data_IF_200570444377
#
_entry.id   IF_200570444377
#
_cell.length_a   1.000
_cell.length_b   1.000
_cell.length_c   1.000
_cell.angle_alpha   90.00
_cell.angle_beta   90.00
_cell.angle_gamma   90.00
#
_symmetry.space_group_name_H-M   'P 1'
#
loop_
_entity.id
_entity.type
_entity.pdbx_description
1 polymer ?
#
# COMPACT_ATOMS: atom_id res chain seq x y z
N UNK A 1 -2.93 7.34 6.54
CA UNK A 1 -3.60 6.50 5.80
C UNK A 1 -3.99 5.09 6.78
N UNK A 2 -3.09 4.72 7.16
CA UNK A 2 -3.74 2.91 7.39
C UNK A 2 -4.88 3.32 8.56
N UNK A 3 -5.14 3.94 9.28
CA UNK A 3 -6.23 4.68 10.25
C UNK A 3 -7.15 4.63 9.39
N UNK A 4 -7.68 5.29 8.43
CA UNK A 4 -8.15 5.60 7.20
C UNK A 4 -8.98 4.02 6.36
N UNK A 5 -8.16 3.46 6.10
CA UNK A 5 -8.32 2.15 5.78
C UNK A 5 -8.43 1.16 6.77
N UNK A 6 -8.86 1.53 7.93
CA UNK A 6 -9.37 0.53 9.12
C UNK A 6 -8.56 -0.50 9.55
N UNK A 7 -6.94 -0.50 9.81
CA UNK A 7 -6.12 -1.80 9.12
C UNK A 7 -6.66 -2.32 10.50
N UNK A 8 -6.22 -3.89 10.32
CA UNK A 8 -6.06 -4.84 11.69
C UNK A 8 -5.14 -6.17 11.28
N UNK A 9 -5.22 -6.77 12.44
CA UNK A 9 -3.93 -7.94 12.35
C UNK A 9 -4.89 -8.98 11.29
N UNK A 10 -5.78 -9.05 10.80
CA UNK A 10 -6.32 -10.01 10.09
C UNK A 10 -5.54 -9.32 8.46
N UNK A 11 -5.32 -8.13 8.64
CA UNK A 11 -4.81 -7.36 7.05
C UNK A 11 -3.58 -8.05 6.40
N UNK A 12 -3.60 -7.86 5.01
CA UNK A 12 -2.07 -8.13 4.29
C UNK A 12 -2.02 -6.32 3.93
N UNK A 13 -0.95 -5.72 4.02
CA UNK A 13 -1.24 -4.21 3.02
C UNK A 13 0.40 -4.54 2.28
N UNK A 14 -0.17 -4.20 1.23
CA UNK A 14 0.89 -3.94 0.01
C UNK A 14 1.04 -2.93 -0.06
N UNK A 15 2.42 -2.46 -0.12
CA UNK A 15 2.24 -0.65 -0.39
C UNK A 15 3.76 -0.38 -1.51
N UNK A 16 2.99 0.15 -2.87
CA UNK A 16 3.24 0.13 -4.12
C UNK A 16 4.51 1.44 -4.61
N UNK A 17 5.56 1.19 -4.65
CA UNK A 17 6.29 1.74 -4.50
C UNK A 17 7.37 2.46 -2.92
N UNK A 18 7.82 1.00 -2.02
CA UNK A 18 7.21 1.03 -0.58
C UNK A 18 8.77 1.82 -0.04
N UNK A 19 9.66 2.45 -1.05
CA UNK A 19 10.81 3.19 -0.56
C UNK A 19 11.63 2.54 0.88
N UNK A 20 11.60 3.27 1.79
CA UNK A 20 12.38 2.35 2.97
C UNK A 20 11.64 2.02 3.67
N UNK A 21 10.04 1.18 3.40
CA UNK A 21 9.34 0.32 3.81
C UNK A 21 8.41 0.87 5.18
N UNK A 22 8.79 2.04 4.97
CA UNK A 22 7.95 2.52 6.50
C UNK A 22 6.62 2.38 6.35
N UNK A 23 5.78 2.48 5.81
CA UNK A 23 4.55 2.10 5.78
C UNK A 23 3.87 0.17 6.45
N UNK A 24 4.49 -0.54 5.86
CA UNK A 24 4.19 -1.81 6.21
C UNK A 24 4.71 -1.90 7.64
N UNK A 25 6.17 -1.43 7.36
CA UNK A 25 6.95 -1.66 9.33
C UNK A 25 5.42 -1.32 10.32
N UNK A 26 5.48 0.43 10.35
CA UNK A 26 4.76 0.67 10.81
C UNK A 26 2.87 -0.09 11.37
N UNK A 27 2.55 -0.42 9.78
CA UNK A 27 1.21 -1.16 9.50
C UNK A 27 1.72 -2.57 10.76
N UNK A 28 2.97 -3.59 10.60
CA UNK A 28 2.91 -4.39 11.22
C UNK A 28 3.36 -4.11 12.79
N UNK A 29 4.02 -3.11 13.16
CA UNK A 29 4.65 -2.48 14.52
C UNK A 29 3.21 -2.08 15.34
N UNK A 30 2.28 -1.23 14.94
CA UNK A 30 0.78 -0.85 15.27
C UNK A 30 -0.19 -1.79 15.41
N UNK A 31 -0.78 -2.49 14.41
CA UNK A 31 -1.84 -3.09 14.03
C UNK A 31 -1.16 -4.60 13.94
N UNK A 32 -0.06 -5.33 14.09
CA UNK A 32 0.03 -6.63 13.80
C UNK A 32 0.14 -7.16 12.54
N UNK A 33 -0.39 -6.29 11.23
CA UNK A 33 -0.51 -6.36 10.09
C UNK A 33 0.19 -7.39 9.01
N UNK A 34 0.49 -8.02 8.38
CA UNK A 34 1.14 -8.40 7.27
C UNK A 34 1.27 -7.64 6.41
N UNK A 35 2.91 -7.35 6.04
CA UNK A 35 3.03 -6.52 4.47
C UNK A 35 3.76 -7.11 3.95
N UNK A 36 3.81 -6.20 2.44
CA UNK A 36 4.72 -6.06 1.51
C UNK A 36 4.95 -5.07 0.66
N UNK A 37 6.41 -4.60 0.67
CA UNK A 37 6.90 -3.66 0.20
C UNK A 37 7.13 -4.12 -1.15
N UNK A 38 6.65 -3.47 -2.46
CA UNK A 38 7.41 -3.25 -3.46
C UNK A 38 8.13 -2.00 -4.01
N UNK A 39 9.55 -2.60 -4.19
CA UNK A 39 10.50 -1.09 -4.50
C UNK A 39 11.46 -1.97 -5.58
N UNK A 40 11.94 -0.91 -6.46
CA UNK A 40 12.38 -1.27 -7.92
C UNK A 40 13.92 -0.82 -7.18
N UNK A 41 14.15 -0.32 -6.21
CA UNK A 41 15.61 0.30 -6.09
C UNK A 41 16.20 -0.52 -4.85
N UNK A 42 17.22 -1.35 -5.34
CA UNK A 42 17.65 -2.42 -4.21
C UNK A 42 17.99 -1.66 -2.98
N UNK A 43 18.82 -1.01 -3.18
CA UNK A 43 19.06 0.23 -2.21
C UNK A 43 18.10 -0.05 -0.82
N UNK A 44 16.96 0.92 -1.28
CA UNK A 44 16.15 1.10 -0.21
C UNK A 44 15.47 -0.39 -0.24
N UNK A 45 15.12 -1.57 -0.67
CA UNK A 45 14.74 -2.87 -0.38
C UNK A 45 16.03 -3.19 1.03
N UNK A 46 16.95 -3.31 0.51
CA UNK A 46 17.92 -3.41 1.69
C UNK A 46 18.05 -2.79 3.18
N UNK A 47 17.19 -1.47 3.07
CA UNK A 47 17.51 -0.46 3.81
C UNK A 47 15.88 -0.93 4.87
N UNK A 48 15.13 -1.26 3.83
CA UNK A 48 13.94 -1.93 4.13
C UNK A 48 13.73 -3.11 5.14
N UNK A 49 14.67 -3.86 4.81
CA UNK A 49 14.97 -5.19 5.65
C UNK A 49 15.66 -5.24 6.66
N UNK A 50 16.76 -4.11 6.51
CA UNK A 50 16.96 -3.62 8.06
C UNK A 50 16.59 -3.33 8.79
N UNK A 51 15.44 -2.56 8.59
CA UNK A 51 14.70 -1.61 9.08
C UNK A 51 13.44 -3.12 9.94
N UNK A 52 12.93 -3.67 8.98
CA UNK A 52 12.39 -4.48 9.63
C UNK A 52 12.91 -5.21 10.97
N UNK A 53 14.03 -5.43 10.92
CA UNK A 53 14.81 -6.34 11.50
C UNK A 53 14.93 -5.63 12.72
N UNK A 54 15.28 -3.99 12.70
CA UNK A 54 15.61 -3.11 14.10
C UNK A 54 14.49 -2.93 14.53
N UNK A 55 12.87 -2.94 13.71
CA UNK A 55 11.99 -2.82 14.14
C UNK A 55 11.10 -3.90 14.73
N UNK A 56 11.79 -4.65 14.72
CA UNK A 56 11.26 -6.22 15.78
C UNK A 56 9.80 -7.03 14.61
N UNK A 57 10.22 -6.67 13.07
CA UNK A 57 8.87 -7.15 12.57
C UNK A 57 9.49 -8.21 11.48
N UNK A 58 10.59 -8.36 11.24
CA UNK A 58 10.71 -8.86 10.27
C UNK A 58 9.77 -10.03 9.81
N UNK A 59 9.34 -10.72 10.68
CA UNK A 59 8.22 -11.85 10.76
C UNK A 59 7.13 -11.64 9.85
N UNK A 60 6.71 -10.52 9.69
CA UNK A 60 5.40 -9.84 9.35
C UNK A 60 5.62 -9.42 8.33
N UNK A 61 6.66 -8.51 7.76
CA UNK A 61 6.76 -7.89 6.36
C UNK A 61 7.80 -8.62 5.48
N UNK A 62 7.44 -8.11 4.25
CA UNK A 62 8.33 -8.99 3.26
C UNK A 62 8.34 -7.66 2.29
N UNK A 63 10.06 -7.65 1.76
CA UNK A 63 10.17 -6.41 1.04
C UNK A 63 10.77 -7.34 -0.43
N UNK A 64 9.92 -7.28 -1.79
CA UNK A 64 10.52 -7.42 -2.97
C UNK A 64 11.14 -6.83 -3.91
N UNK A 65 12.29 -6.59 -4.27
CA UNK A 65 12.75 -5.78 -5.62
C UNK A 65 12.21 -6.18 -6.62
N UNK A 66 11.36 -5.20 -7.16
CA UNK A 66 11.03 -5.16 -8.25
C UNK A 66 9.93 -4.31 -9.31
N UNK A 67 9.01 -4.17 -10.51
CA UNK A 67 8.45 -3.09 -10.69
C UNK A 67 6.73 -3.82 -10.38
N UNK A 68 6.04 -2.91 -9.90
CA UNK A 68 4.96 -2.92 -9.05
C UNK A 68 3.70 -3.24 -10.16
N UNK A 69 3.78 -2.72 -11.14
CA UNK A 69 3.06 -2.79 -12.80
C UNK A 69 2.69 -4.90 -12.57
N UNK A 70 4.24 -5.04 -12.47
CA UNK A 70 4.68 -6.41 -13.41
C UNK A 70 4.76 -7.44 -11.85
N UNK A 71 4.00 -7.40 -10.55
CA UNK A 71 4.15 -8.14 -10.06
C UNK A 71 2.50 -7.83 -8.99
N UNK A 72 2.25 -9.62 -8.71
CA UNK A 72 1.54 -9.76 -8.33
C UNK A 72 0.62 -9.20 -7.15
N UNK A 73 -0.36 -8.55 -7.24
CA UNK A 73 -0.91 -7.79 -5.70
C UNK A 73 -2.24 -8.15 -5.12
N UNK A 74 -3.24 -9.34 -5.94
CA UNK A 74 -4.08 -9.74 -5.19
C UNK A 74 -4.35 -10.61 -4.07
N UNK A 75 -2.97 -10.97 -3.42
CA UNK A 75 -3.04 -11.62 -1.70
C UNK A 75 -3.31 -10.15 -1.36
N UNK A 76 -3.15 -9.10 -1.52
CA UNK A 76 -3.41 -7.64 -0.77
C UNK A 76 -4.81 -7.59 -0.07
N UNK A 77 -5.38 -7.22 1.23
CA UNK A 77 -6.77 -6.64 1.31
C UNK A 77 -6.56 -4.77 1.61
N UNK A 78 -5.27 -4.52 1.73
CA UNK A 78 -5.15 -3.38 1.57
C UNK A 78 -3.77 -2.65 0.87
N UNK A 79 -4.54 -1.48 0.01
CA UNK A 79 -3.01 -1.00 -0.98
C UNK A 79 -2.65 0.28 -0.47
N UNK A 80 -1.85 0.98 -0.36
CA UNK A 80 -1.03 1.96 -0.13
C UNK A 80 -0.18 2.76 -1.46
N UNK A 81 -0.68 3.57 -1.66
CA UNK A 81 -0.45 4.91 -3.03
C UNK A 81 0.22 5.68 -2.56
N UNK A 82 1.42 5.75 -1.92
CA UNK A 82 2.17 7.24 -2.17
C UNK A 82 2.98 7.48 -3.69
N UNK A 83 2.10 8.11 -4.34
CA UNK A 83 3.01 8.60 -5.68
C UNK A 83 2.38 9.61 -6.72
N UNK A 84 2.07 9.63 -7.95
CA UNK A 84 1.96 10.98 -8.27
C UNK A 84 0.40 10.21 -9.29
N UNK A 85 -0.19 11.30 -10.04
CA UNK A 85 -2.05 11.15 -10.57
C UNK A 85 -1.20 10.06 -12.06
N UNK A 86 -0.42 10.40 -12.47
CA UNK A 86 0.02 9.99 -13.91
C UNK A 86 0.18 8.17 -13.15
N UNK A 87 1.35 7.74 -12.48
CA UNK A 87 1.01 6.40 -12.01
C UNK A 87 0.10 5.71 -11.24
N UNK A 88 -0.82 6.62 -10.82
CA UNK A 88 -2.32 6.25 -10.01
C UNK A 88 -3.20 5.71 -11.26
N UNK A 89 -3.08 7.04 -11.96
CA UNK A 89 -3.79 6.57 -13.66
C UNK A 89 -3.42 5.08 -14.28
N UNK A 90 -2.04 4.87 -14.23
CA UNK A 90 -1.48 3.81 -14.72
C UNK A 90 -1.74 2.43 -14.20
N UNK A 91 -1.75 2.74 -12.81
CA UNK A 91 -2.34 1.64 -12.15
C UNK A 91 -3.94 0.82 -11.67
N UNK A 92 -4.96 2.10 -12.49
CA UNK A 92 -6.17 1.83 -12.23
C UNK A 92 -6.68 0.47 -12.73
N UNK A 93 -6.08 -0.20 -14.10
CA UNK A 93 -6.73 -1.52 -14.74
C UNK A 93 -6.06 -2.43 -14.03
N UNK A 94 -5.15 -2.33 -13.29
CA UNK A 94 -4.47 -3.00 -12.72
C UNK A 94 -5.19 -3.71 -10.95
N UNK A 95 -5.36 -2.65 -10.21
CA UNK A 95 -5.93 -2.52 -9.32
C UNK A 95 -7.34 -3.14 -9.47
N UNK A 96 -7.79 -3.12 -10.25
CA UNK A 96 -9.50 -2.76 -10.68
C UNK A 96 -9.13 -4.65 -11.16
N UNK A 97 -8.57 -5.10 -11.94
CA UNK A 97 -8.49 -6.51 -12.42
C UNK A 97 -8.07 -7.42 -10.96
N UNK A 98 -7.21 -7.09 -10.98
CA UNK A 98 -6.16 -8.39 -10.00
C UNK A 98 -6.77 -7.89 -8.08
N UNK A 99 -7.49 -6.86 -7.66
CA UNK A 99 -7.36 -6.96 -6.28
C UNK A 99 -8.92 -7.55 -6.03
N UNK A 100 -9.00 -8.31 -5.41
CA UNK A 100 -10.65 -8.83 -4.63
C UNK A 100 -11.18 -7.91 -3.84
N UNK A 101 -13.29 -8.13 -4.28
CA UNK A 101 -13.83 -7.24 -3.70
C UNK A 101 -14.05 -7.07 -2.42
N UNK A 102 -14.08 -5.70 -1.98
CA UNK A 102 -13.71 -5.05 -0.49
C UNK A 102 -12.23 -4.82 -0.51
N UNK A 103 -11.21 -4.92 -0.73
CA UNK A 103 -9.86 -4.65 -1.14
C UNK A 103 -9.85 -3.48 -0.69
N UNK A 104 -9.43 -2.73 0.37
CA UNK A 104 -9.22 -1.23 0.48
C UNK A 104 -7.95 -0.35 0.06
N UNK A 105 -7.97 0.61 -0.98
CA UNK A 105 -7.03 0.97 -1.59
C UNK A 105 -6.78 2.43 -0.60
N UNK A 106 -6.05 3.06 -0.45
CA UNK A 106 -5.64 4.19 -0.02
C UNK A 106 -4.55 5.00 -0.51
N UNK A 107 -5.05 6.23 -1.12
CA UNK A 107 -3.91 7.38 -1.44
C UNK A 107 -3.76 8.42 -0.50
N UNK A 108 -2.01 8.86 -0.69
CA UNK A 108 -1.62 9.70 -0.05
C UNK A 108 -1.93 11.45 -1.75
N UNK A 109 -3.05 11.88 -1.31
CA UNK A 109 -2.29 13.17 -2.05
C UNK A 109 -3.72 13.33 -3.68
N UNK A 110 -3.26 12.00 -4.31
CA UNK A 110 -3.39 11.98 -5.47
C UNK A 110 -4.49 10.88 -6.04
N UNK A 111 -5.48 11.07 -6.37
CA UNK A 111 -6.48 10.22 -6.80
C UNK A 111 -5.98 9.55 -8.38
N UNK A 112 -7.09 8.79 -8.38
CA UNK A 112 -6.73 7.61 -9.25
C UNK A 112 -7.80 7.25 -10.58
N UNK A 113 -6.80 8.11 -11.54
CA UNK A 113 -7.77 8.22 -12.77
C UNK A 113 -8.95 8.59 -12.49
N UNK A 114 -10.21 8.45 -13.28
CA UNK A 114 -11.74 9.02 -12.92
C UNK A 114 -12.35 8.17 -11.65
N UNK A 115 -11.71 7.34 -11.14
CA UNK A 115 -12.09 6.27 -10.20
C UNK A 115 -12.61 7.03 -8.95
N UNK A 116 -13.97 7.85 -9.08
CA UNK A 116 -14.40 8.65 -7.77
C UNK A 116 -14.26 7.51 -6.32
N UNK A 117 -13.55 7.93 -5.48
CA UNK A 117 -13.09 7.52 -3.86
C UNK A 117 -14.62 7.60 -3.01
N UNK A 118 -14.16 6.25 -2.29
CA UNK A 118 -15.37 6.38 -1.57
C UNK A 118 -15.48 7.04 0.45
N UNK A 119 -14.45 7.64 -0.05
CA UNK A 119 -13.85 8.43 1.22
C UNK A 119 -13.08 8.93 1.19
N UNK A 120 -12.54 10.37 1.75
CA UNK A 120 -11.36 11.26 1.83
C UNK A 120 -11.34 11.92 3.06
N UNK A 121 -9.94 12.26 3.29
CA UNK A 121 -9.87 13.44 5.08
C UNK A 121 -8.90 13.88 4.45
N UNK A 122 -8.68 15.21 5.48
CA UNK A 122 -7.28 16.11 5.04
C UNK A 122 -6.66 16.30 6.63
N UNK A 123 -5.07 15.22 6.28
CA UNK A 123 -4.30 15.15 7.04
C UNK A 123 -3.08 16.30 7.08
N UNK A 124 -2.43 16.97 7.85
CA UNK A 124 -1.41 18.11 8.03
C UNK A 124 -1.71 19.04 6.00
N UNK A 125 -2.99 18.89 6.00
CA UNK A 125 -3.43 19.85 5.07
C UNK A 125 -3.07 19.50 3.37
N UNK A 126 -2.96 17.83 3.34
CA UNK A 126 -3.10 17.05 2.86
C UNK A 126 -4.23 16.14 2.37
N UNK A 127 -4.51 15.49 1.13
CA UNK A 127 -5.80 15.11 0.95
C UNK A 127 -5.47 13.20 1.46
N UNK A 128 -6.34 12.62 1.55
CA UNK A 128 -5.73 10.91 1.90
C UNK A 128 -7.40 10.43 1.42
N UNK A 129 -7.11 9.72 0.22
CA UNK A 129 -8.36 9.13 -0.43
C UNK A 129 -8.30 7.70 -0.03
N UNK A 130 -9.50 7.21 -0.15
CA UNK A 130 -9.60 5.66 -0.16
C UNK A 130 -10.71 4.99 -1.19
N UNK A 131 -10.68 4.43 -1.61
CA UNK A 131 -11.44 3.33 -2.60
C UNK A 131 -11.82 1.83 -1.52
N UNK A 132 -12.72 1.36 -1.71
CA UNK A 132 -13.40 -0.03 -1.44
C UNK A 132 -13.60 -0.66 -3.01
N UNK A 133 -12.59 -1.30 -3.23
CA UNK A 133 -13.50 -2.89 -4.60
C UNK A 133 -14.32 -3.02 -4.64
N UNK A 134 -15.09 -2.47 -5.46
CA UNK A 134 -16.69 -3.05 -5.89
C UNK A 134 -16.56 -4.91 -5.88
N UNK A 135 -17.72 -4.99 -5.59
CA UNK A 135 -18.01 -6.29 -6.18
C UNK A 135 -18.29 -6.27 -7.87
N UNK A 136 -17.89 -7.41 -8.41
CA UNK A 136 -18.33 -7.80 -9.47
C UNK A 136 -18.92 -8.21 -10.18
#
# INVERSE_FOLDING_TARGET
>A
MLSLAKVTSRDVVYDLGSGDGRIVIIAAQKYRARGVGIEINRELVQASREGAVQGAVADLVTFVEGDFFATDISPATVVTLWLSTTVNARLEPKLRRELRPGTRIVSHQFKIGDWSPDSAIRVGGEDVFLWIVPPR
#
